data_IF_392440286313
#
_entry.id   IF_392440286313
#
_cell.length_a   1.000
_cell.length_b   1.000
_cell.length_c   1.000
_cell.angle_alpha   90.00
_cell.angle_beta   90.00
_cell.angle_gamma   90.00
#
_symmetry.space_group_name_H-M   'P 1'
#
loop_
_entity.id
_entity.type
_entity.pdbx_description
1 polymer ?
#
# COMPACT_ATOMS: atom_id res chain seq x y z
N UNK A 1 4.20 11.81 -13.12
CA UNK A 1 2.95 11.71 -13.12
C UNK A 1 3.13 10.22 -11.76
N UNK A 2 2.66 10.83 -10.80
CA UNK A 2 2.43 9.67 -9.28
C UNK A 2 1.55 8.66 -9.26
N UNK A 3 2.24 7.65 -8.89
CA UNK A 3 1.34 6.34 -9.01
C UNK A 3 1.51 5.92 -7.49
N UNK A 4 0.39 4.82 -7.56
CA UNK A 4 0.52 4.40 -6.05
C UNK A 4 0.27 2.49 -5.69
N UNK A 5 1.03 2.04 -5.49
CA UNK A 5 0.58 0.62 -4.98
C UNK A 5 0.51 -0.08 -3.91
N UNK A 6 -0.39 -0.35 -3.47
CA UNK A 6 -1.12 -1.14 -2.07
C UNK A 6 -0.78 -2.51 -2.28
N UNK A 7 -0.20 -3.17 -1.39
CA UNK A 7 -0.10 -4.85 -1.29
C UNK A 7 -0.61 -4.94 0.64
N UNK A 8 -1.37 -5.92 0.05
CA UNK A 8 -2.19 -6.25 1.41
C UNK A 8 -1.78 -7.98 1.85
N UNK A 9 -0.32 -7.84 2.08
CA UNK A 9 -0.07 -9.71 2.46
C UNK A 9 -0.55 -10.06 3.94
N UNK A 10 -0.51 -11.55 4.43
CA UNK A 10 -0.89 -11.71 5.61
C UNK A 10 0.29 -10.83 6.52
N UNK A 11 1.27 -10.76 6.29
CA UNK A 11 2.22 -10.27 7.36
C UNK A 11 2.34 -8.99 7.45
N UNK A 12 2.23 -8.29 6.56
CA UNK A 12 2.10 -6.68 6.15
C UNK A 12 1.81 -5.86 4.86
N UNK A 13 1.00 -5.03 4.83
CA UNK A 13 0.84 -4.08 4.09
C UNK A 13 1.68 -2.97 3.95
N UNK A 14 1.53 -2.94 2.41
CA UNK A 14 2.58 -1.84 2.13
C UNK A 14 1.93 -0.80 1.14
N UNK A 15 2.45 0.42 1.04
CA UNK A 15 2.34 1.49 0.18
C UNK A 15 3.60 1.86 -0.43
N UNK A 16 3.30 1.55 -1.59
CA UNK A 16 4.82 1.96 -3.07
C UNK A 16 3.93 3.67 -3.20
N UNK A 17 4.73 4.34 -3.56
CA UNK A 17 4.49 5.77 -4.10
C UNK A 17 5.83 5.87 -4.99
N UNK A 18 5.26 6.08 -6.47
CA UNK A 18 6.31 6.26 -7.71
C UNK A 18 6.29 8.03 -8.13
N UNK A 19 6.94 8.18 -8.47
CA UNK A 19 6.83 9.35 -9.45
C UNK A 19 7.53 8.36 -11.13
N UNK A 20 6.38 8.87 -11.99
CA UNK A 20 7.04 8.37 -13.35
C UNK A 20 7.15 9.46 -14.42
N UNK A 21 8.30 9.36 -14.67
CA UNK A 21 9.74 10.50 -15.54
C UNK A 21 9.34 10.15 -16.68
N UNK A 22 8.71 10.78 -17.62
CA UNK A 22 9.11 10.46 -19.42
C UNK A 22 9.69 11.44 -20.00
N UNK A 23 11.15 10.65 -20.18
CA UNK A 23 12.44 11.85 -20.78
C UNK A 23 12.57 11.65 -22.18
N UNK A 24 11.70 11.32 -22.95
CA UNK A 24 11.67 11.26 -24.15
C UNK A 24 12.60 10.14 -24.84
N UNK A 25 13.25 9.25 -23.81
CA UNK A 25 14.02 8.42 -24.60
C UNK A 25 12.99 6.91 -24.90
N UNK A 26 11.93 6.89 -24.92
CA UNK A 26 10.75 5.88 -24.92
C UNK A 26 10.44 4.75 -23.82
N UNK A 27 11.82 5.16 -22.69
CA UNK A 27 11.03 3.61 -21.61
C UNK A 27 10.92 5.36 -20.62
N UNK A 28 9.71 4.89 -19.69
CA UNK A 28 9.50 5.82 -18.49
C UNK A 28 10.45 4.95 -17.37
N UNK A 29 10.84 6.41 -16.56
CA UNK A 29 11.62 5.71 -15.41
C UNK A 29 10.76 5.99 -14.60
N UNK A 30 10.94 5.53 -13.73
CA UNK A 30 10.36 5.46 -11.97
C UNK A 30 11.03 5.04 -11.65
N UNK A 31 10.52 7.02 -10.50
CA UNK A 31 11.51 7.19 -9.54
C UNK A 31 10.56 6.62 -8.15
N UNK A 32 11.35 6.45 -7.48
CA UNK A 32 10.57 5.92 -5.75
C UNK A 32 10.65 7.00 -4.83
N UNK A 33 9.16 7.47 -4.90
CA UNK A 33 9.43 8.85 -3.74
C UNK A 33 8.75 7.92 -2.52
N UNK A 34 8.21 6.96 -1.95
CA UNK A 34 7.84 6.46 -0.54
C UNK A 34 7.81 5.26 -0.58
N UNK A 35 8.37 4.23 0.46
CA UNK A 35 7.53 2.75 0.30
C UNK A 35 7.54 2.90 2.39
N UNK A 36 5.98 2.72 2.72
CA UNK A 36 5.86 2.64 3.69
C UNK A 36 5.27 1.37 4.10
N UNK A 37 5.77 0.80 4.89
CA UNK A 37 5.56 -0.44 5.41
C UNK A 37 4.69 -0.80 6.93
N UNK A 38 3.65 -1.29 6.99
CA UNK A 38 3.04 -0.96 8.48
C UNK A 38 2.71 -2.98 8.59
N UNK A 39 3.24 -3.51 9.88
CA UNK A 39 3.58 -4.84 10.57
C UNK A 39 1.87 -4.85 10.87
N UNK A 40 1.14 -5.89 9.77
CA UNK A 40 -0.20 -6.28 10.53
C UNK A 40 -0.42 -7.36 10.70
N UNK A 41 0.28 -8.39 10.67
CA UNK A 41 0.53 -9.61 10.75
C UNK A 41 -0.82 -10.75 10.85
N UNK A 42 -2.09 -10.45 10.44
CA UNK A 42 -2.93 -10.90 9.77
C UNK A 42 -2.95 -12.43 9.72
N UNK A 43 -1.55 -13.15 9.43
CA UNK A 43 -1.70 -14.60 9.06
C UNK A 43 -1.65 -15.27 10.96
N UNK A 44 -1.25 -14.56 11.88
CA UNK A 44 -1.58 -15.20 13.07
C UNK A 44 -2.96 -15.74 13.11
N UNK A 45 -3.29 -14.80 13.17
CA UNK A 45 -5.36 -15.07 13.40
C UNK A 45 -5.62 -15.50 12.43
N UNK A 46 -5.60 -15.66 10.63
CA UNK A 46 -6.16 -16.64 10.03
C UNK A 46 -5.47 -17.37 9.93
N UNK A 47 -4.29 -18.29 11.09
CA UNK A 47 -3.96 -19.83 10.79
C UNK A 47 -4.20 -20.26 11.94
N UNK A 48 -4.72 -19.26 13.22
CA UNK A 48 -5.25 -20.01 14.49
C UNK A 48 -6.64 -20.17 14.30
N UNK A 49 -7.42 -18.99 13.89
CA UNK A 49 -9.07 -19.08 14.10
C UNK A 49 -9.35 -19.06 12.97
N UNK A 50 -8.81 -19.22 11.58
CA UNK A 50 -9.51 -19.42 10.09
C UNK A 50 -10.35 -18.25 9.69
N UNK A 51 -10.02 -16.77 10.67
CA UNK A 51 -10.63 -15.47 10.34
C UNK A 51 -9.60 -14.47 10.66
N UNK A 52 -9.87 -13.29 10.06
CA UNK A 52 -9.20 -11.97 10.45
C UNK A 52 -9.57 -11.22 12.04
N UNK A 53 -9.18 -11.12 13.11
CA UNK A 53 -9.72 -10.83 14.28
C UNK A 53 -10.32 -9.18 14.21
N UNK A 54 -11.35 -8.92 14.77
CA UNK A 54 -11.85 -7.47 15.30
C UNK A 54 -10.82 -6.20 15.12
N UNK A 55 -9.89 -6.83 16.50
CA UNK A 55 -8.84 -5.83 16.18
C UNK A 55 -7.74 -5.35 15.32
N UNK A 56 -7.42 -6.43 14.43
CA UNK A 56 -6.75 -6.80 12.70
C UNK A 56 -7.46 -6.08 11.79
N UNK A 57 -8.93 -5.96 12.04
CA UNK A 57 -9.85 -5.49 10.95
C UNK A 57 -9.48 -4.08 11.23
N UNK A 58 -9.41 -3.68 12.67
CA UNK A 58 -9.41 -2.13 13.24
C UNK A 58 -7.88 -1.84 12.43
N UNK A 59 -7.08 -2.64 12.54
CA UNK A 59 -5.51 -1.61 12.55
C UNK A 59 -5.63 -1.81 10.26
N UNK A 60 -6.36 -2.50 9.92
CA UNK A 60 -6.20 -2.56 8.59
C UNK A 60 -7.07 -1.57 8.14
N UNK A 61 -8.09 -0.84 8.82
CA UNK A 61 -8.92 0.51 8.12
C UNK A 61 -7.89 1.48 8.42
N UNK A 62 -7.00 1.56 9.54
CA UNK A 62 -6.84 2.38 9.99
C UNK A 62 -5.42 3.05 9.22
N UNK A 63 -4.73 1.96 8.50
CA UNK A 63 -3.83 1.51 7.83
C UNK A 63 -4.13 2.68 6.55
N UNK A 64 -5.28 1.95 5.66
CA UNK A 64 -5.77 2.74 4.88
C UNK A 64 -6.34 3.89 4.45
N UNK A 65 -6.60 4.04 5.74
CA UNK A 65 -6.92 5.46 5.42
C UNK A 65 -5.87 6.69 5.70
N UNK A 66 -4.89 6.42 6.79
CA UNK A 66 -3.03 6.73 6.39
C UNK A 66 -2.90 6.63 5.36
N UNK A 67 -2.64 5.52 4.47
CA UNK A 67 -2.54 5.25 3.28
C UNK A 67 -2.91 6.31 2.07
N UNK A 68 -4.58 6.61 2.18
CA UNK A 68 -5.49 7.49 1.57
C UNK A 68 -4.81 8.73 1.99
N UNK A 69 -4.43 8.91 2.80
CA UNK A 69 -4.20 10.51 3.46
C UNK A 69 -2.83 10.97 2.58
N UNK A 70 -1.86 9.78 2.91
CA UNK A 70 -0.40 10.00 1.80
C UNK A 70 -0.89 9.97 0.48
N UNK A 71 -1.80 9.39 -0.08
CA UNK A 71 -1.60 9.33 -1.60
C UNK A 71 -2.16 11.06 -1.81
N UNK A 72 -2.93 11.60 -1.14
CA UNK A 72 -3.71 12.71 -0.83
C UNK A 72 -2.49 14.08 -0.66
N UNK A 73 -1.92 13.89 -0.04
CA UNK A 73 -0.27 14.95 0.10
C UNK A 73 0.54 14.38 -0.82
N UNK A 74 0.78 13.41 -1.43
CA UNK A 74 1.97 13.28 -2.53
C UNK A 74 1.01 13.91 -3.95
N UNK A 75 0.04 14.06 -4.44
CA UNK A 75 -1.13 14.12 -5.61
C UNK A 75 -1.11 13.00 -6.11
N UNK A 76 -1.20 11.59 -5.59
CA UNK A 76 -1.29 10.46 -6.46
C UNK A 76 -2.89 10.41 -7.77
N UNK A 77 -1.86 9.94 -8.73
CA UNK A 77 -3.31 10.42 -9.58
C UNK A 77 -3.85 9.07 -9.94
N UNK A 78 -3.12 7.31 -9.85
CA UNK A 78 -3.40 5.99 -10.05
C UNK A 78 -3.23 5.60 -9.12
N UNK A 79 -4.03 4.47 -8.39
CA UNK A 79 -3.62 3.90 -7.73
C UNK A 79 -4.57 1.92 -7.85
N UNK A 80 -3.44 1.00 -7.92
CA UNK A 80 -3.67 -0.26 -7.71
C UNK A 80 -3.63 -0.95 -6.12
N UNK A 81 -4.39 -1.96 -5.57
CA UNK A 81 -4.21 -2.46 -4.71
C UNK A 81 -4.38 -3.81 -4.46
N UNK A 82 -3.98 -4.66 -4.33
CA UNK A 82 -3.83 -5.60 -4.30
C UNK A 82 -3.93 -6.18 -2.72
N UNK A 83 -4.18 -7.73 -2.41
CA UNK A 83 -4.44 -8.71 -1.17
C UNK A 83 -4.18 -10.16 -1.53
N UNK A 84 -3.57 -10.66 -1.03
CA UNK A 84 -3.74 -12.20 -0.96
C UNK A 84 -3.48 -13.03 -0.18
#
# INVERSE_FOLDING_TARGET
MKLAAIDIGSNAARLLIVDVINDGTGKPQFNKLNLIRVPLRLGFDVFENGEISKEKRGMVLQTMKAYSHLMKAYEVEHIKACAT
#
